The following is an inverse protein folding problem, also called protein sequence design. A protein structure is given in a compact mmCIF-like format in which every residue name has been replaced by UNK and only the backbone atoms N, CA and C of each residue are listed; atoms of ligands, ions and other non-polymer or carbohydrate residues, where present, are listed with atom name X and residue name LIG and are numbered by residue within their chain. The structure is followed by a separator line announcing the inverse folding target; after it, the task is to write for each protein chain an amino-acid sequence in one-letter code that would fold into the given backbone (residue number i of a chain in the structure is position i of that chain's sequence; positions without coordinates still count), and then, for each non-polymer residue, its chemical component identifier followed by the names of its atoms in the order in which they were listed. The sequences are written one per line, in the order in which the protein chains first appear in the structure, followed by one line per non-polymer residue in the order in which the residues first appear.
data_IF_208079749127
#
_entry.id   IF_208079749127
#
_cell.length_a   1.000
_cell.length_b   1.000
_cell.length_c   1.000
_cell.angle_alpha   90.00
_cell.angle_beta   90.00
_cell.angle_gamma   90.00
#
_symmetry.space_group_name_H-M   'P 1'
#
loop_
_entity.id
_entity.type
_entity.pdbx_description
1 polymer ?
#
# COMPACT_ATOMS: atom_id res chain seq x y z
N UNK A 1 18.66 6.92 -4.07
CA UNK A 1 17.44 5.97 -4.09
C UNK A 1 16.59 6.06 -3.91
N UNK A 2 14.95 6.68 -4.50
CA UNK A 2 13.65 6.71 -3.91
C UNK A 2 12.68 5.46 -4.02
N UNK A 3 11.80 5.38 -3.78
CA UNK A 3 10.76 4.07 -3.80
C UNK A 3 9.34 4.81 -4.06
N UNK A 4 8.76 4.33 -5.17
CA UNK A 4 7.40 4.98 -5.24
C UNK A 4 6.47 4.22 -4.95
N UNK A 5 5.62 4.92 -4.47
CA UNK A 5 3.93 4.12 -4.09
C UNK A 5 2.74 4.58 -4.85
N UNK A 6 1.82 3.48 -5.46
CA UNK A 6 0.57 3.85 -5.91
C UNK A 6 -0.44 4.05 -5.10
N UNK A 7 -1.02 4.77 -4.71
CA UNK A 7 -2.44 4.79 -4.20
C UNK A 7 -3.41 5.15 -4.45
N UNK A 8 -4.63 4.18 -4.65
CA UNK A 8 -5.67 4.05 -5.24
C UNK A 8 -6.85 5.04 -4.55
N UNK A 9 -7.60 5.91 -5.08
CA UNK A 9 -8.25 6.87 -4.94
C UNK A 9 -10.16 6.08 -5.83
N UNK A 10 -9.48 5.36 -6.93
CA UNK A 10 -10.88 4.64 -7.95
C UNK A 10 -11.99 4.64 -7.10
N UNK A 11 -12.66 3.81 -7.63
CA UNK A 11 -13.86 3.05 -7.44
C UNK A 11 -14.23 1.76 -8.11
N UNK A 12 -14.09 0.26 -7.19
CA UNK A 12 -13.92 -0.29 -8.62
C UNK A 12 -15.68 -0.73 -9.01
N UNK A 13 -16.05 -1.88 -9.78
CA UNK A 13 -17.63 -2.11 -10.24
C UNK A 13 -17.57 -3.16 -9.10
N UNK A 14 -18.79 -3.39 -8.56
CA UNK A 14 -19.02 -4.57 -7.50
C UNK A 14 -18.93 -4.21 -6.33
N UNK A 15 -19.09 -5.43 -5.54
CA UNK A 15 -18.91 -5.16 -3.99
C UNK A 15 -17.28 -5.02 -3.69
N UNK A 16 -16.19 -5.17 -4.41
CA UNK A 16 -14.95 -3.77 -4.38
C UNK A 16 -15.35 -2.74 -4.49
N UNK A 17 -16.20 -1.86 -5.11
CA UNK A 17 -16.04 -0.52 -5.22
C UNK A 17 -17.19 -0.15 -3.71
N UNK A 18 -17.90 -0.94 -2.89
CA UNK A 18 -18.54 -0.77 -1.67
C UNK A 18 -17.53 -0.65 -0.97
N UNK A 19 -16.76 -1.40 -1.00
CA UNK A 19 -15.21 -1.82 0.07
C UNK A 19 -14.59 -0.53 -0.01
N UNK A 20 -14.26 -0.36 -1.32
CA UNK A 20 -13.15 0.74 -1.62
C UNK A 20 -13.87 2.00 -1.14
N UNK A 21 -15.04 2.26 -1.01
CA UNK A 21 -15.89 3.77 -0.55
C UNK A 21 -15.96 3.40 1.33
N UNK A 22 -16.64 2.15 1.50
CA UNK A 22 -16.01 2.02 2.96
C UNK A 22 -15.00 2.54 4.05
N UNK A 23 -13.30 1.56 3.43
CA UNK A 23 -12.75 2.32 3.39
C UNK A 23 -12.45 3.82 3.53
N UNK A 24 -12.72 4.34 2.29
CA UNK A 24 -12.41 6.06 2.44
C UNK A 24 -13.34 6.37 3.49
N UNK A 25 -14.40 6.12 3.18
CA UNK A 25 -15.31 7.10 4.59
C UNK A 25 -15.11 6.60 5.87
N UNK A 26 -14.33 5.54 6.06
CA UNK A 26 -13.64 5.13 7.53
C UNK A 26 -12.53 5.97 7.74
N UNK A 27 -12.03 6.15 7.19
CA UNK A 27 -10.59 6.60 7.37
C UNK A 27 -10.19 7.98 6.92
N UNK A 28 -11.40 8.51 6.50
CA UNK A 28 -11.71 9.92 6.15
C UNK A 28 -10.84 10.58 5.07
N UNK A 29 -10.20 9.80 4.18
CA UNK A 29 -9.75 10.25 2.79
C UNK A 29 -9.71 9.48 1.97
N UNK A 30 -8.68 10.03 0.52
CA UNK A 30 -8.98 9.43 -0.83
C UNK A 30 -8.98 7.82 -0.93
N UNK A 31 -7.65 7.60 0.15
CA UNK A 31 -7.23 6.11 -0.79
C UNK A 31 -8.25 4.89 -0.42
N UNK A 32 -8.26 3.90 -0.70
CA UNK A 32 -8.22 2.85 -0.21
C UNK A 32 -7.75 1.41 -0.41
N UNK A 33 -6.38 1.67 -1.20
CA UNK A 33 -5.63 0.81 -1.52
C UNK A 33 -4.17 1.23 -1.60
N UNK A 34 -3.17 0.72 -1.86
CA UNK A 34 -1.88 0.87 -1.88
C UNK A 34 -0.91 -0.23 -2.22
N UNK A 35 0.14 0.10 -3.45
CA UNK A 35 1.09 -0.67 -4.00
C UNK A 35 2.25 -0.32 -4.20
N UNK A 36 3.68 -1.02 -3.59
CA UNK A 36 4.79 -0.64 -4.43
C UNK A 36 5.22 -0.69 -5.49
N UNK A 37 5.70 -0.06 -6.06
CA UNK A 37 6.44 0.01 -7.73
C UNK A 37 7.57 -0.27 -7.77
N UNK A 38 7.56 -1.36 -8.44
CA UNK A 38 9.01 -2.55 -8.53
C UNK A 38 9.67 -1.88 -10.05
N UNK A 39 8.57 -1.63 -11.07
CA UNK A 39 9.63 -1.53 -12.40
C UNK A 39 8.32 -0.24 -12.86
N UNK A 40 8.58 0.56 -13.78
CA UNK A 40 7.87 1.15 -14.51
C UNK A 40 8.33 0.47 -15.89
N UNK A 41 7.41 0.62 -17.22
CA UNK A 41 7.34 -0.46 -18.48
C UNK A 41 7.42 0.67 -19.03
N UNK A 42 7.87 1.08 -20.83
CA UNK A 42 8.03 1.67 -21.48
C UNK A 42 6.37 1.33 -22.42
N UNK A 43 5.91 1.01 -22.31
CA UNK A 43 4.56 0.77 -22.73
C UNK A 43 3.15 0.70 -21.62
N UNK A 44 3.70 1.98 -20.59
CA UNK A 44 2.98 3.12 -19.64
C UNK A 44 2.67 1.40 -18.63
N UNK A 45 2.54 0.80 -18.31
CA UNK A 45 2.68 -0.25 -16.93
C UNK A 45 3.77 -0.26 -16.29
N UNK A 46 3.60 -0.77 -14.83
CA UNK A 46 4.12 -1.04 -14.23
C UNK A 46 4.01 -2.49 -13.89
N UNK A 47 5.34 -2.74 -13.09
CA UNK A 47 5.37 -3.88 -12.30
C UNK A 47 5.09 -3.23 -10.88
N UNK A 48 4.36 -4.07 -9.98
CA UNK A 48 3.78 -3.60 -8.28
C UNK A 48 4.06 -4.65 -7.57
N UNK A 49 4.41 -4.53 -6.18
CA UNK A 49 3.83 -5.68 -5.19
C UNK A 49 3.06 -5.04 -3.75
N UNK A 50 2.38 -5.84 -3.78
CA UNK A 50 1.18 -5.28 -2.68
C UNK A 50 0.02 -7.11 -2.31
N UNK A 51 -0.46 -6.30 -1.07
CA UNK A 51 -1.45 -7.20 -0.39
C UNK A 51 -3.09 -7.22 -1.14
N UNK A 52 -3.86 -7.80 -1.61
CA UNK A 52 -5.18 -7.40 -1.81
C UNK A 52 -5.97 -8.87 -1.32
N UNK A 53 -6.58 -8.15 -1.47
CA UNK A 53 -8.38 -9.66 -1.17
C UNK A 53 -8.24 -10.37 -2.47
N UNK A 54 -8.60 -9.18 -3.42
CA UNK A 54 -8.91 -10.66 -5.03
C UNK A 54 -7.51 -10.93 -5.30
N UNK A 55 -6.75 -10.96 -4.81
CA UNK A 55 -5.67 -11.49 -5.55
C UNK A 55 -5.09 -12.39 -3.97
N UNK A 56 -5.61 -12.86 -3.16
CA UNK A 56 -5.42 -13.45 -1.88
C UNK A 56 -4.22 -13.47 -1.24
N UNK A 57 -4.03 -12.25 -1.11
CA UNK A 57 -2.72 -11.83 -0.27
C UNK A 57 -1.73 -11.25 -0.99
N UNK A 58 -0.55 -11.52 -0.80
CA UNK A 58 0.63 -10.60 -1.05
C UNK A 58 0.92 -11.66 -2.25
N UNK A 59 1.45 -9.96 -3.68
CA UNK A 59 1.45 -10.93 -4.64
C UNK A 59 2.75 -10.00 -5.63
N UNK A 60 2.95 -10.07 -6.71
CA UNK A 60 3.56 -9.14 -7.86
C UNK A 60 2.35 -9.34 -8.68
N UNK A 61 2.12 -7.74 -9.42
CA UNK A 61 1.39 -7.81 -10.61
C UNK A 61 1.80 -6.47 -11.92
N UNK A 62 1.39 -6.94 -13.18
CA UNK A 62 2.08 -5.52 -13.80
C UNK A 62 0.74 -5.04 -14.24
N UNK A 63 0.79 -4.15 -14.09
CA UNK A 63 -1.04 -3.67 -14.55
C UNK A 63 -1.01 -2.01 -14.88
N UNK A 64 -1.72 -1.57 -15.63
CA UNK A 64 -1.43 -0.09 -16.30
C UNK A 64 -1.73 0.98 -14.74
N UNK A 65 -1.36 1.82 -14.90
CA UNK A 65 -1.67 3.28 -13.67
C UNK A 65 -2.82 4.08 -14.40
N UNK A 66 -3.81 4.18 -13.95
CA UNK A 66 -4.38 5.18 -14.84
C UNK A 66 -4.49 6.51 -13.70
N UNK A 67 -4.16 7.95 -14.37
CA UNK A 67 -3.93 8.82 -13.43
C UNK A 67 -5.35 9.44 -12.58
N UNK A 68 -6.19 9.47 -12.97
CA UNK A 68 -7.72 9.33 -12.51
C UNK A 68 -8.03 8.50 -11.69
N UNK A 69 -7.24 7.15 -11.11
CA UNK A 69 -7.67 6.24 -10.28
C UNK A 69 -6.74 6.32 -9.27
N UNK A 70 -5.46 6.50 -9.39
CA UNK A 70 -4.30 6.55 -8.92
C UNK A 70 -3.48 7.79 -8.82
N UNK A 71 -2.83 7.91 -7.43
CA UNK A 71 -1.51 8.88 -7.30
C UNK A 71 -0.49 8.24 -7.13
N UNK A 72 0.55 8.99 -7.30
CA UNK A 72 1.81 7.46 -7.16
C UNK A 72 2.85 9.00 -5.89
N UNK A 73 3.60 8.65 -5.22
CA UNK A 73 4.50 9.50 -4.33
C UNK A 73 5.40 8.84 -4.23
N UNK A 74 6.49 9.52 -4.11
CA UNK A 74 8.13 9.11 -4.24
C UNK A 74 8.44 9.43 -2.98
N UNK A 75 9.30 8.48 -1.93
CA UNK A 75 9.75 8.47 -0.91
C UNK A 75 11.36 8.00 -0.72
N UNK A 76 12.27 8.23 0.47
CA UNK A 76 13.32 7.84 0.32
C UNK A 76 13.58 6.32 0.06
N UNK A 77 14.62 5.55 -0.27
CA UNK A 77 14.27 4.31 0.66
C UNK A 77 15.29 3.52 -0.57
N UNK A 78 15.49 2.19 -0.26
CA UNK A 78 16.01 1.04 -0.77
C UNK A 78 15.02 0.52 -0.96
N UNK A 79 14.81 0.66 -3.04
CA UNK A 79 14.00 -0.09 -3.64
C UNK A 79 14.15 -1.69 -3.04
N UNK A 80 15.08 -2.33 -3.10
CA UNK A 80 16.06 -3.61 -3.66
C UNK A 80 15.80 -4.48 -1.64
N UNK A 81 15.68 -3.67 -0.61
CA UNK A 81 15.50 -4.32 0.30
C UNK A 81 13.74 -4.61 0.82
N UNK A 82 12.82 -3.39 -0.24
CA UNK A 82 11.31 -3.46 -0.45
C UNK A 82 10.96 -4.92 -1.16
N UNK A 83 11.24 -5.02 -2.25
CA UNK A 83 10.99 -5.89 -2.96
C UNK A 83 11.54 -7.35 -1.81
N UNK A 84 12.61 -7.47 -1.78
CA UNK A 84 13.36 -8.57 -1.22
C UNK A 84 11.93 -9.04 0.01
N UNK A 85 12.08 -8.04 0.80
CA UNK A 85 11.00 -8.35 1.94
C UNK A 85 9.30 -9.02 1.40
N UNK A 86 9.25 -8.31 0.18
CA UNK A 86 8.39 -8.99 -0.94
C UNK A 86 7.78 -10.24 -1.51
N UNK A 87 9.52 -10.86 -1.81
CA UNK A 87 9.66 -12.12 -2.44
C UNK A 87 9.46 -13.11 -1.06
N UNK A 88 10.28 -12.58 0.02
CA UNK A 88 10.19 -13.59 1.09
C UNK A 88 8.73 -13.77 1.49
N UNK A 89 7.47 -12.76 1.38
CA UNK A 89 6.15 -13.01 1.93
C UNK A 89 5.08 -13.35 0.85
N UNK A 90 5.33 -13.43 -0.59
CA UNK A 90 4.97 -13.93 -1.64
C UNK A 90 3.99 -15.04 -1.18
N UNK A 91 2.44 -15.03 -1.76
CA UNK A 91 1.77 -16.31 -1.17
C UNK A 91 1.44 -16.24 0.60
N UNK A 92 1.86 -15.52 1.23
CA UNK A 92 0.87 -14.90 2.46
C UNK A 92 -0.67 -14.78 2.23
N UNK A 93 -1.25 -14.73 2.72
CA UNK A 93 -2.44 -14.70 2.72
C UNK A 93 -3.14 -13.34 3.04
N UNK A 94 -4.27 -12.73 2.63
CA UNK A 94 -4.75 -11.25 3.11
C UNK A 94 -5.24 -11.18 4.06
N UNK A 95 -5.19 -10.08 5.21
CA UNK A 95 -5.37 -10.02 6.49
C UNK A 95 -7.33 -9.13 6.36
N UNK A 96 -7.93 -9.72 5.95
CA UNK A 96 -9.70 -9.30 6.32
C UNK A 96 -9.58 -8.75 7.67
N UNK A 97 -9.50 -9.58 8.84
CA UNK A 97 -9.04 -9.35 9.78
C UNK A 97 -8.70 -7.98 10.33
N UNK A 98 -7.64 -8.02 10.29
CA UNK A 98 -6.54 -6.81 10.52
C UNK A 98 -7.37 -5.68 9.77
N UNK A 99 -7.92 -6.05 8.60
CA UNK A 99 -8.24 -4.44 8.15
C UNK A 99 -9.53 -4.15 8.90
N UNK A 100 -10.52 -5.38 9.23
CA UNK A 100 -11.46 -4.90 10.06
C UNK A 100 -10.96 -4.25 11.34
N UNK A 101 -9.74 -4.68 11.99
CA UNK A 101 -9.25 -4.28 13.18
C UNK A 101 -9.07 -2.93 13.60
N UNK A 102 -9.19 -1.92 12.50
CA UNK A 102 -9.23 -0.59 12.25
C UNK A 102 -10.40 -0.09 13.38
N UNK A 103 -11.57 -0.92 12.90
CA UNK A 103 -12.78 -0.71 13.47
C UNK A 103 -12.94 -1.12 14.91
N UNK A 104 -12.36 -2.18 15.34
CA UNK A 104 -12.85 -3.24 16.44
C UNK A 104 -11.19 -3.70 17.15
N UNK A 105 -11.08 -2.95 18.11
CA UNK A 105 -9.81 -3.24 19.07
C UNK A 105 -10.08 -4.28 19.97
N UNK A 106 -9.73 -5.49 20.03
CA UNK A 106 -8.46 -6.05 19.89
C UNK A 106 -8.30 -7.33 18.97
N UNK A 107 -7.86 -6.92 17.67
CA UNK A 107 -7.87 -8.68 16.72
C UNK A 107 -6.49 -8.55 16.92
N UNK A 108 -5.91 -9.62 17.53
CA UNK A 108 -4.74 -10.37 17.20
C UNK A 108 -3.81 -10.36 15.50
N UNK A 109 -2.53 -9.54 15.75
CA UNK A 109 -1.13 -9.91 14.78
C UNK A 109 -1.69 -10.96 14.26
N UNK A 110 -1.80 -11.46 12.55
CA UNK A 110 -1.78 -12.46 11.92
C UNK A 110 -0.10 -12.74 11.23
N UNK A 111 1.13 -12.74 11.84
CA UNK A 111 1.86 -12.52 10.80
C UNK A 111 2.48 -13.53 9.57
N UNK A 112 1.29 -14.35 9.36
CA UNK A 112 1.37 -14.92 8.21
C UNK A 112 0.13 -14.31 7.00
N UNK A 113 -0.61 -13.27 7.41
CA UNK A 113 -1.62 -12.78 6.58
C UNK A 113 -0.76 -10.76 6.79
N UNK A 114 -1.28 -9.74 5.61
CA UNK A 114 -1.11 -8.84 5.24
C UNK A 114 -2.40 -8.22 5.20
N UNK A 115 -2.64 -6.89 5.37
CA UNK A 115 -3.39 -6.08 4.06
C UNK A 115 -2.74 -5.05 3.39
N UNK A 116 -3.15 -4.57 2.71
CA UNK A 116 -2.09 -3.33 1.76
C UNK A 116 -1.23 -2.67 1.93
N UNK A 117 -1.83 -1.65 3.09
CA UNK A 117 -0.86 -0.66 3.82
C UNK A 117 -0.07 -1.54 4.56
N UNK A 118 -0.21 -2.34 5.45
CA UNK A 118 0.72 -3.43 6.55
C UNK A 118 1.77 -3.51 5.36
N UNK A 119 1.80 -4.87 4.58
CA UNK A 119 2.61 -4.98 3.71
C UNK A 119 3.70 -3.85 3.14
N UNK A 120 3.26 -2.89 2.50
CA UNK A 120 3.72 -1.65 2.04
C UNK A 120 4.93 -1.33 3.23
N UNK A 121 4.10 -0.86 4.50
CA UNK A 121 4.96 -0.46 5.59
C UNK A 121 5.78 -1.05 6.02
N UNK A 122 5.95 -2.75 6.08
CA UNK A 122 6.54 -3.56 6.53
C UNK A 122 7.99 -3.87 5.41
N UNK A 123 7.70 -3.60 4.34
CA UNK A 123 8.64 -3.64 3.38
C UNK A 123 9.59 -2.05 3.23
N UNK A 124 8.61 -1.51 4.18
CA UNK A 124 9.32 0.29 4.05
C UNK A 124 10.56 0.01 5.62
N UNK A 125 10.15 -1.08 6.36
CA UNK A 125 10.78 -1.37 8.02
C UNK A 125 9.92 -0.72 9.30
N UNK A 126 9.23 -0.45 8.55
CA UNK A 126 8.07 0.17 9.81
C UNK A 126 7.82 -1.27 10.74
N UNK A 127 8.28 -1.19 11.83
CA UNK A 127 7.56 -2.03 13.03
C UNK A 127 6.62 -2.09 13.52
N UNK A 128 5.85 -0.99 13.35
CA UNK A 128 4.18 -1.23 13.73
C UNK A 128 3.20 -1.03 12.53
N UNK A 129 3.79 -1.71 11.71
CA UNK A 129 3.27 -1.65 9.99
C UNK A 129 1.79 -1.67 10.24
N UNK A 130 1.40 -2.91 10.81
CA UNK A 130 -0.47 -2.88 11.16
C UNK A 130 -1.26 -1.41 11.70
N UNK A 131 -0.06 -0.35 11.80
CA UNK A 131 -1.11 0.80 12.62
C UNK A 131 -1.71 1.70 11.39
N UNK A 132 -1.19 1.23 9.80
CA UNK A 132 -1.65 2.61 9.09
C UNK A 132 -2.27 2.04 7.73
N UNK A 133 -3.50 2.53 7.68
CA UNK A 133 -4.09 2.28 6.99
C UNK A 133 -3.71 3.11 5.37
N UNK A 134 -4.20 3.21 4.15
CA UNK A 134 -3.71 3.65 3.08
C UNK A 134 -3.84 5.18 3.09
N UNK A 135 -4.47 6.13 3.67
CA UNK A 135 -4.60 7.42 4.29
C UNK A 135 -3.76 8.08 5.17
N UNK A 136 -3.40 7.08 6.06
CA UNK A 136 -2.36 7.31 7.31
C UNK A 136 -1.06 6.83 6.48
N UNK A 137 -0.94 6.29 5.55
CA UNK A 137 0.41 5.88 4.69
C UNK A 137 0.89 7.05 4.30
N UNK A 138 -0.38 7.50 3.39
CA UNK A 138 0.02 8.56 2.33
C UNK A 138 0.63 10.18 3.06
N UNK A 139 -0.25 10.04 4.01
CA UNK A 139 -0.11 11.24 5.38
C UNK A 139 1.24 11.61 5.84
N UNK A 140 1.98 9.94 6.46
CA UNK A 140 3.23 10.07 7.04
C UNK A 140 4.50 9.64 6.17
N UNK A 141 4.14 9.24 4.82
CA UNK A 141 5.26 9.24 3.77
C UNK A 141 5.11 10.70 2.85
N UNK A 142 4.13 11.18 2.64
CA UNK A 142 4.15 12.13 2.12
C UNK A 142 4.43 13.05 2.81
N UNK A 143 4.34 13.43 3.98
CA UNK A 143 5.25 14.50 5.03
C UNK A 143 6.84 14.59 5.11
N UNK A 144 7.52 12.91 4.50
CA UNK A 144 8.99 13.05 5.26
C UNK A 144 8.91 13.57 4.12
N UNK A 145 8.40 13.13 2.87
CA UNK A 145 8.95 13.68 1.69
C UNK A 145 9.37 14.66 1.06
N UNK A 146 8.22 15.73 1.58
CA UNK A 146 8.58 17.55 1.78
C UNK A 146 9.61 17.91 2.70
N UNK A 147 9.64 16.97 3.88
CA UNK A 147 10.26 17.58 5.09
C UNK A 147 11.85 17.22 4.32
N UNK A 148 12.45 16.54 3.45
CA UNK A 148 13.94 16.11 3.15
C UNK A 148 13.84 17.06 2.02
N UNK A 149 12.25 17.65 1.04
CA UNK A 149 13.02 18.79 0.29
C UNK A 149 13.14 20.30 0.42
N UNK A 150 12.67 20.18 1.73
CA UNK A 150 12.97 21.24 2.44
C UNK A 150 14.05 21.92 3.40
N UNK A 151 14.98 20.87 3.03
CA UNK A 151 16.47 20.60 4.10
C UNK A 151 17.56 20.98 3.00
N UNK A 152 17.77 22.65 3.08
CA UNK A 152 19.12 22.95 2.31
C UNK A 152 19.91 21.86 2.53
N UNK A 153 20.55 21.82 1.18
CA UNK A 153 22.17 20.85 1.43
C UNK A 153 23.11 21.53 1.95
#
# INVERSE_FOLDING_TARGET
MSIKIALYKGTRAGAAGIYNRAVRAWTKGPYSHCELIAQEHDDGTVTCWGSSFSDHGVRKKTMPLDPLKWDVIEVPGALADAVEWFEAHTGDGYDIVGNVGFICRPVADDRSKWFCSEAVMAALGYVDAWRFCPNTLAAALGYRAKTLEAQPA
#
